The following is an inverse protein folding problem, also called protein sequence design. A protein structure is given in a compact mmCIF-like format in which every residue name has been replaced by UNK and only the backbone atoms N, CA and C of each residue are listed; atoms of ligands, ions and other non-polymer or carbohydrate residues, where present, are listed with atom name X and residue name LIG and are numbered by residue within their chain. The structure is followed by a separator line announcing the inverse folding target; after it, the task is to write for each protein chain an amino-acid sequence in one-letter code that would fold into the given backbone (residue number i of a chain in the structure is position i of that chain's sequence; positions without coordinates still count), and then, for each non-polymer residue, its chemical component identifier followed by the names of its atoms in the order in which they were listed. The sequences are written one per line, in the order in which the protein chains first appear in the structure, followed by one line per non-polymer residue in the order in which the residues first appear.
data_IF_532855346517
#
_entry.id   IF_532855346517
#
_cell.length_a   1.000
_cell.length_b   1.000
_cell.length_c   1.000
_cell.angle_alpha   90.00
_cell.angle_beta   90.00
_cell.angle_gamma   90.00
#
_symmetry.space_group_name_H-M   'P 1'
#
loop_
_entity.id
_entity.type
_entity.pdbx_description
1 polymer ?
#
# COMPACT_ATOMS: atom_id res chain seq x y z
N UNK A 1 24.45 12.00 17.43
CA UNK A 1 24.06 12.67 16.26
C UNK A 1 22.35 12.51 15.85
N UNK A 2 21.57 13.75 15.56
CA UNK A 2 20.24 12.84 15.03
C UNK A 2 20.65 12.50 13.85
N UNK A 3 20.14 11.20 13.40
CA UNK A 3 20.09 10.76 12.17
C UNK A 3 19.10 11.08 11.03
N UNK A 4 17.73 11.89 11.62
CA UNK A 4 17.10 13.00 10.56
C UNK A 4 17.20 14.39 10.48
N UNK A 5 18.83 14.60 10.57
CA UNK A 5 19.25 15.83 10.35
C UNK A 5 20.51 15.84 9.28
N UNK A 6 20.33 14.31 8.74
CA UNK A 6 21.63 13.93 7.63
C UNK A 6 21.05 14.20 6.44
N UNK A 7 21.68 14.18 5.44
CA UNK A 7 20.91 14.26 4.01
C UNK A 7 20.43 13.22 4.08
N UNK A 8 19.14 13.43 2.63
CA UNK A 8 18.77 12.30 2.49
C UNK A 8 19.25 10.94 2.51
N UNK A 9 20.47 10.89 1.36
CA UNK A 9 21.17 9.61 1.26
C UNK A 9 21.74 8.77 2.45
N UNK A 10 22.42 9.10 3.39
CA UNK A 10 22.53 9.24 4.91
C UNK A 10 21.45 8.38 5.52
N UNK A 11 20.39 9.28 5.44
CA UNK A 11 19.18 8.92 6.47
C UNK A 11 18.98 7.32 5.53
N UNK A 12 18.32 6.86 4.48
CA UNK A 12 18.62 5.97 3.93
C UNK A 12 19.62 4.82 4.59
N UNK A 13 21.04 5.10 4.91
CA UNK A 13 21.75 4.43 4.53
C UNK A 13 21.72 3.59 6.03
N UNK A 14 21.27 4.52 6.93
CA UNK A 14 20.66 4.40 8.64
C UNK A 14 19.70 3.44 8.88
N UNK A 15 18.35 4.03 7.83
CA UNK A 15 17.47 3.30 8.04
C UNK A 15 17.23 1.87 7.52
N UNK A 16 18.15 1.71 6.07
CA UNK A 16 19.09 -0.07 6.01
C UNK A 16 19.21 -0.06 7.32
N UNK A 17 20.26 0.04 7.47
CA UNK A 17 20.69 -0.72 8.46
C UNK A 17 20.09 -1.12 9.98
N UNK A 18 18.78 0.35 9.95
CA UNK A 18 18.13 -0.81 11.19
C UNK A 18 17.00 -1.78 10.79
N UNK A 19 16.84 -1.34 9.44
CA UNK A 19 15.29 -2.30 8.84
C UNK A 19 16.37 -3.66 8.50
N UNK A 20 17.43 -3.72 8.35
CA UNK A 20 18.32 -4.86 8.37
C UNK A 20 17.89 -6.12 9.97
N UNK A 21 17.86 -5.34 10.77
CA UNK A 21 17.74 -6.26 12.18
C UNK A 21 16.79 -6.35 12.39
N UNK A 22 15.54 -6.06 11.76
CA UNK A 22 14.61 -6.37 12.09
C UNK A 22 14.53 -8.11 11.35
N UNK A 23 14.52 -9.21 11.98
CA UNK A 23 14.58 -10.58 11.32
C UNK A 23 13.20 -11.00 11.02
N UNK A 24 11.89 -10.20 11.53
CA UNK A 24 10.69 -10.48 10.63
C UNK A 24 10.51 -9.96 9.57
N UNK A 25 10.68 -8.82 9.26
CA UNK A 25 10.87 -7.75 8.54
C UNK A 25 11.81 -9.09 7.07
N UNK A 26 12.67 -8.89 7.70
CA UNK A 26 13.68 -9.65 6.74
C UNK A 26 13.15 -10.63 6.18
N UNK A 27 12.47 -11.62 6.95
CA UNK A 27 11.73 -13.19 6.68
C UNK A 27 10.85 -12.90 5.71
N UNK A 28 9.98 -11.81 6.15
CA UNK A 28 8.84 -11.45 5.24
C UNK A 28 9.34 -11.00 3.78
N UNK A 29 10.37 -10.18 3.42
CA UNK A 29 10.92 -9.45 2.30
C UNK A 29 11.29 -10.86 1.28
N UNK A 30 12.42 -11.79 2.11
CA UNK A 30 12.51 -13.12 1.56
C UNK A 30 11.92 -13.91 0.97
N UNK A 31 10.42 -14.07 2.09
CA UNK A 31 9.10 -15.02 1.35
C UNK A 31 8.25 -14.24 0.30
N UNK A 32 8.48 -13.42 0.43
CA UNK A 32 7.38 -12.13 -0.27
C UNK A 32 8.35 -12.09 -1.56
N UNK A 33 9.49 -12.42 -1.99
CA UNK A 33 10.43 -12.16 -3.50
C UNK A 33 9.75 -13.58 -3.94
N UNK A 34 9.81 -14.92 -3.20
CA UNK A 34 9.41 -16.09 -3.93
C UNK A 34 8.02 -16.39 -4.73
N UNK A 35 6.95 -15.24 -4.10
CA UNK A 35 5.32 -14.73 -4.85
C UNK A 35 6.01 -14.46 -6.10
N UNK A 36 7.34 -13.87 -7.02
CA UNK A 36 7.21 -13.69 -8.50
C UNK A 36 6.48 -12.25 -8.56
N UNK A 37 6.03 -11.76 -7.58
CA UNK A 37 5.00 -10.52 -7.74
C UNK A 37 5.57 -9.07 -8.52
N UNK A 38 4.72 -8.59 -9.77
CA UNK A 38 5.31 -7.62 -10.79
C UNK A 38 5.16 -6.35 -9.48
N UNK A 39 6.10 -5.51 -10.16
CA UNK A 39 6.25 -4.14 -9.36
C UNK A 39 5.59 -4.09 -8.17
N UNK A 40 6.15 -5.07 -6.86
CA UNK A 40 5.73 -5.16 -5.65
C UNK A 40 6.60 -4.47 -4.37
N UNK A 41 5.80 -3.98 -3.62
CA UNK A 41 5.97 -3.00 -2.36
C UNK A 41 5.54 -3.57 -1.39
N UNK A 42 6.64 -3.58 -0.58
CA UNK A 42 5.87 -3.75 0.40
C UNK A 42 5.92 -2.40 1.84
N UNK A 43 5.12 -1.92 2.34
CA UNK A 43 4.99 -1.22 3.31
C UNK A 43 4.54 -1.71 4.30
N UNK A 44 5.16 -0.60 5.55
CA UNK A 44 5.04 -0.81 6.72
C UNK A 44 4.59 0.62 7.57
N UNK A 45 3.17 0.20 8.12
CA UNK A 45 2.85 1.52 9.04
C UNK A 45 2.97 1.31 10.36
N UNK A 46 3.31 2.55 10.51
CA UNK A 46 3.76 2.96 12.25
C UNK A 46 2.40 2.85 13.46
N UNK A 47 1.20 2.87 12.46
CA UNK A 47 -0.20 2.99 13.32
C UNK A 47 -0.92 1.57 13.58
N UNK A 48 -0.47 0.58 12.49
CA UNK A 48 -0.45 -1.20 12.87
C UNK A 48 0.57 -1.65 13.46
N UNK A 49 0.70 -2.05 14.51
CA UNK A 49 1.36 -2.47 15.14
C UNK A 49 1.59 -3.96 14.79
N UNK A 50 2.39 -4.36 13.64
CA UNK A 50 3.07 -5.19 12.81
C UNK A 50 2.28 -5.89 11.83
N UNK A 51 1.94 -4.67 10.84
CA UNK A 51 0.79 -5.43 10.03
C UNK A 51 1.62 -4.63 8.57
N UNK A 52 2.59 -5.73 7.57
CA UNK A 52 2.99 -5.21 6.70
C UNK A 52 1.41 -5.38 4.99
N UNK A 53 1.93 -4.45 4.81
CA UNK A 53 0.91 -4.30 3.46
C UNK A 53 1.98 -5.06 2.42
N UNK A 54 1.77 -5.91 1.52
CA UNK A 54 2.74 -6.39 0.46
C UNK A 54 1.85 -6.00 -0.93
N UNK A 55 1.57 -4.67 -1.42
CA UNK A 55 1.30 -4.49 -2.87
C UNK A 55 2.37 -4.39 -4.14
N UNK A 56 1.27 -4.97 -5.07
CA UNK A 56 1.57 -5.31 -5.93
C UNK A 56 0.74 -4.71 -7.19
N UNK A 57 1.60 -4.36 -8.65
CA UNK A 57 0.52 -4.12 -9.65
C UNK A 57 1.04 -4.58 -10.68
N UNK A 58 -0.69 -5.45 -11.35
CA UNK A 58 -0.89 -6.47 -12.34
C UNK A 58 -2.20 -5.99 -12.72
N UNK A 59 -2.06 -5.06 -14.26
CA UNK A 59 -2.87 -5.24 -14.65
C UNK A 59 -3.63 -6.30 -16.07
N UNK A 60 -2.99 -7.31 -16.00
CA UNK A 60 -3.15 -8.48 -17.05
C UNK A 60 -4.28 -9.07 -16.78
N UNK A 61 -4.47 -9.26 -15.33
CA UNK A 61 -5.67 -10.15 -14.83
C UNK A 61 -6.53 -9.43 -13.62
N UNK A 62 -7.55 -8.78 -13.83
CA UNK A 62 -8.16 -8.37 -12.72
C UNK A 62 -9.48 -8.43 -12.08
N UNK A 63 -9.62 -10.17 -12.61
CA UNK A 63 -10.27 -11.12 -11.64
C UNK A 63 -9.90 -11.01 -9.97
N UNK A 64 -11.13 -11.37 -9.37
CA UNK A 64 -10.92 -11.17 -7.70
C UNK A 64 -10.02 -13.08 -7.67
N UNK A 65 -10.45 -13.97 -8.34
CA UNK A 65 -9.83 -15.09 -8.58
C UNK A 65 -8.19 -15.32 -8.68
N UNK A 66 -7.93 -14.18 -9.63
CA UNK A 66 -6.76 -13.82 -9.70
C UNK A 66 -5.71 -13.34 -8.58
N UNK A 67 -6.66 -12.57 -7.68
CA UNK A 67 -6.09 -12.08 -6.60
C UNK A 67 -5.42 -12.80 -5.32
N UNK A 68 -6.97 -13.50 -5.54
CA UNK A 68 -7.29 -14.50 -4.17
C UNK A 68 -6.33 -15.80 -4.17
N UNK A 69 -5.86 -16.47 -5.52
CA UNK A 69 -4.96 -17.50 -5.62
C UNK A 69 -3.10 -16.75 -4.76
N UNK A 70 -2.78 -15.51 -5.11
CA UNK A 70 -1.46 -14.90 -4.63
C UNK A 70 -2.43 -14.27 -2.77
N UNK A 71 -3.44 -14.24 -2.47
CA UNK A 71 -4.17 -13.96 -1.33
C UNK A 71 -3.74 -15.52 -0.49
N UNK A 72 -4.06 -16.39 -0.83
CA UNK A 72 -4.03 -17.77 -0.52
C UNK A 72 -2.68 -18.27 -0.19
N UNK A 73 -1.86 -18.34 -1.47
CA UNK A 73 -0.35 -18.13 -1.47
C UNK A 73 0.32 -17.49 -0.33
N UNK A 74 0.30 -16.38 -0.20
CA UNK A 74 0.95 -15.65 1.00
C UNK A 74 0.11 -16.15 2.40
N UNK A 75 -1.18 -16.55 2.80
CA UNK A 75 -1.55 -16.76 3.79
C UNK A 75 -0.28 -17.94 4.06
N UNK A 76 -0.51 -18.95 3.35
CA UNK A 76 0.15 -19.90 3.47
C UNK A 76 2.01 -19.99 4.03
N UNK A 77 2.31 -19.15 2.87
CA UNK A 77 3.59 -18.61 3.11
C UNK A 77 4.24 -18.22 4.21
N UNK A 78 3.12 -17.14 5.04
CA UNK A 78 3.57 -16.40 6.13
C UNK A 78 2.75 -16.76 7.40
N UNK A 79 2.52 -18.04 7.46
CA UNK A 79 1.27 -18.65 8.66
C UNK A 79 1.85 -18.90 10.06
N UNK A 80 3.38 -19.01 9.86
CA UNK A 80 4.23 -19.15 11.37
C UNK A 80 4.53 -17.92 11.40
N UNK A 81 4.55 -16.85 11.14
CA UNK A 81 4.88 -15.82 11.73
C UNK A 81 4.08 -14.53 12.37
N UNK A 82 4.53 -14.53 13.70
CA UNK A 82 3.69 -13.41 14.35
C UNK A 82 3.25 -11.67 14.09
N UNK A 83 2.82 -11.79 12.64
CA UNK A 83 2.22 -10.70 11.94
C UNK A 83 1.68 -10.93 10.87
N UNK A 84 0.62 -9.94 10.46
CA UNK A 84 -0.35 -9.75 9.46
C UNK A 84 0.58 -9.70 7.94
N UNK A 85 0.44 -10.08 6.85
CA UNK A 85 0.91 -9.52 5.81
C UNK A 85 -0.54 -9.83 4.47
N UNK A 86 -0.94 -7.94 4.59
CA UNK A 86 -2.64 -8.20 3.74
C UNK A 86 -1.66 -8.04 2.24
N UNK A 87 -2.13 -8.42 1.29
CA UNK A 87 -1.45 -8.55 0.08
C UNK A 87 -2.58 -7.95 -0.49
N UNK A 88 -2.29 -7.19 -2.05
CA UNK A 88 -3.29 -6.07 -2.54
C UNK A 88 -3.23 -6.03 -4.18
N UNK A 89 -3.60 -6.29 -5.14
CA UNK A 89 -3.37 -5.78 -6.51
C UNK A 89 -3.78 -4.28 -6.40
N UNK A 90 -3.03 -3.70 -6.96
CA UNK A 90 -3.49 -2.10 -6.44
C UNK A 90 -4.56 -1.71 -7.81
N UNK A 91 -4.28 -2.71 -9.21
CA UNK A 91 -4.93 -2.37 -10.50
C UNK A 91 -6.31 -2.87 -10.24
N UNK A 92 -6.75 -3.88 -9.46
CA UNK A 92 -7.63 -4.31 -9.30
C UNK A 92 -8.76 -3.24 -8.38
N UNK A 93 -8.23 -2.33 -7.15
CA UNK A 93 -8.58 -1.43 -6.17
C UNK A 93 -10.09 -0.53 -6.91
N UNK A 94 -10.02 -0.25 -7.83
CA UNK A 94 -11.46 0.75 -8.31
C UNK A 94 -12.48 -0.25 -8.47
N UNK A 95 -12.61 -1.42 -8.95
CA UNK A 95 -13.55 -2.40 -9.02
C UNK A 95 -14.07 -2.65 -7.83
N UNK A 96 -13.81 -1.94 -6.77
CA UNK A 96 -14.63 -2.76 -5.35
C UNK A 96 -14.63 -1.32 -4.24
N UNK A 97 -13.42 -0.69 -4.17
CA UNK A 97 -13.54 0.34 -3.61
C UNK A 97 -14.79 1.52 -3.55
N UNK A 98 -15.02 1.77 -4.59
CA UNK A 98 -16.34 2.72 -4.83
C UNK A 98 -17.49 2.02 -3.69
N UNK A 99 -17.94 0.87 -3.67
CA UNK A 99 -18.80 -0.13 -3.93
C UNK A 99 -18.36 -0.08 -2.16
N UNK A 100 -17.56 -0.25 -1.65
CA UNK A 100 -17.58 -0.13 -0.46
C UNK A 100 -17.50 0.36 0.60
N UNK A 101 -16.95 1.58 -0.21
CA UNK A 101 -16.60 3.20 0.41
C UNK A 101 -17.50 4.40 0.28
N UNK A 102 -18.49 4.16 -1.05
CA UNK A 102 -19.17 5.05 -1.58
C UNK A 102 -18.35 6.08 -2.11
N UNK A 103 -16.90 6.05 -2.15
CA UNK A 103 -16.02 7.27 -3.29
C UNK A 103 -15.46 6.62 -4.43
N UNK A 104 -15.99 7.30 -5.79
CA UNK A 104 -15.48 7.12 -6.60
C UNK A 104 -14.04 7.01 -6.26
N UNK A 105 -13.22 5.77 -7.24
CA UNK A 105 -11.39 5.77 -7.21
C UNK A 105 -11.34 5.23 -8.56
N UNK A 106 -10.62 5.96 -9.27
CA UNK A 106 -10.38 5.96 -10.71
C UNK A 106 -9.33 4.75 -10.61
N UNK A 107 -9.18 4.23 -11.94
CA UNK A 107 -7.78 2.90 -12.18
C UNK A 107 -6.27 3.90 -11.98
N UNK A 108 -6.10 2.84 -10.94
CA UNK A 108 -4.71 2.91 -10.54
C UNK A 108 -3.45 2.79 -12.22
N UNK A 109 -2.47 3.37 -12.36
CA UNK A 109 -1.65 3.17 -13.46
C UNK A 109 -0.23 2.57 -12.87
N UNK A 110 -0.44 2.69 -11.67
CA UNK A 110 1.05 1.94 -10.82
C UNK A 110 0.86 1.51 -9.46
N UNK A 111 1.68 0.38 -9.04
CA UNK A 111 1.43 0.57 -7.46
C UNK A 111 1.67 1.73 -6.71
N UNK A 112 2.56 2.51 -6.94
CA UNK A 112 2.87 3.79 -6.68
C UNK A 112 1.73 4.71 -6.41
N UNK A 113 1.59 4.86 -7.61
CA UNK A 113 -0.20 5.81 -7.78
C UNK A 113 -1.30 5.20 -7.07
N UNK A 114 -1.67 3.73 -6.77
CA UNK A 114 -2.15 3.25 -6.04
C UNK A 114 -1.91 3.54 -4.40
N UNK A 115 -0.99 3.73 -4.09
CA UNK A 115 -0.41 3.88 -2.54
C UNK A 115 -0.09 5.54 -2.34
N UNK A 116 -0.21 6.09 -2.94
CA UNK A 116 -0.28 7.82 -2.92
C UNK A 116 -1.45 8.26 -3.07
N UNK A 117 -2.74 6.96 -3.38
CA UNK A 117 -3.97 7.61 -2.77
C UNK A 117 -4.83 7.51 -1.59
N UNK A 118 -3.51 6.91 -0.74
CA UNK A 118 -4.40 5.96 1.09
C UNK A 118 -4.41 7.42 1.95
N UNK A 119 -5.37 7.38 2.08
CA UNK A 119 -5.78 8.27 3.49
C UNK A 119 -4.78 8.81 4.28
N UNK A 120 -3.90 7.43 4.87
CA UNK A 120 -2.87 7.83 5.80
C UNK A 120 -1.60 7.61 5.34
N UNK A 121 -0.65 8.92 5.00
CA UNK A 121 0.20 9.14 4.73
C UNK A 121 1.57 8.74 5.82
N UNK A 122 0.70 8.64 6.82
CA UNK A 122 1.44 8.64 8.38
C UNK A 122 2.93 7.40 8.31
N UNK A 123 4.10 7.93 8.13
CA UNK A 123 4.85 7.01 7.81
C UNK A 123 4.99 5.88 7.20
N UNK A 124 4.85 5.42 5.58
CA UNK A 124 5.30 4.62 5.28
C UNK A 124 6.55 4.86 4.81
N UNK A 125 7.01 3.22 5.32
CA UNK A 125 8.76 2.56 4.62
C UNK A 125 8.31 2.29 3.46
N UNK A 126 8.20 2.70 2.44
CA UNK A 126 8.14 1.70 0.67
C UNK A 126 9.38 0.94 0.75
N UNK A 127 9.64 -0.46 0.57
CA UNK A 127 10.39 -1.01 0.46
C UNK A 127 10.13 -1.80 -1.47
N UNK A 128 10.82 -1.57 -2.04
CA UNK A 128 10.93 -2.06 -3.17
C UNK A 128 11.36 -3.25 -3.26
N UNK A 129 11.10 -4.67 -4.34
CA UNK A 129 11.27 -5.94 -4.12
C UNK A 129 11.68 -5.43 -5.87
N UNK A 130 12.85 -5.83 -5.94
CA UNK A 130 13.53 -6.74 -7.07
C UNK A 130 13.30 -8.01 -7.97
N UNK A 131 13.13 -8.02 -9.31
CA UNK A 131 12.94 -9.77 -9.85
C UNK A 131 14.01 -10.82 -9.48
N UNK A 132 15.32 -10.25 -8.89
CA UNK A 132 16.44 -10.45 -8.32
C UNK A 132 16.53 -11.16 -6.66
N UNK A 133 15.48 -10.69 -6.49
CA UNK A 133 15.00 -11.45 -4.75
C UNK A 133 15.82 -9.75 -3.81
N UNK A 134 16.84 -9.31 -4.49
CA UNK A 134 17.13 -7.99 -3.60
C UNK A 134 15.88 -6.31 -3.90
N UNK A 135 16.65 -6.03 -2.62
CA UNK A 135 15.44 -5.04 -2.43
C UNK A 135 15.95 -3.85 -1.90
N UNK A 136 15.36 -2.60 -2.61
CA UNK A 136 15.59 -0.56 -2.05
C UNK A 136 14.69 -0.30 -1.59
N UNK A 137 15.28 0.19 -0.69
CA UNK A 137 14.19 1.84 -0.10
C UNK A 137 13.42 2.21 -1.02
N UNK A 138 12.40 2.17 -1.12
CA UNK A 138 11.55 3.65 -2.37
C UNK A 138 11.45 4.71 -1.24
N UNK A 139 12.15 5.77 -1.17
CA UNK A 139 12.24 7.13 -1.32
C UNK A 139 11.11 8.15 -1.63
N UNK A 140 9.91 7.73 -1.07
CA UNK A 140 8.35 8.40 -1.02
C UNK A 140 9.22 9.39 -0.10
N UNK A 141 9.24 10.59 -1.31
CA UNK A 141 8.94 11.81 0.28
C UNK A 141 7.15 11.96 0.69
N UNK A 142 7.14 11.34 1.46
CA UNK A 142 5.79 12.25 2.50
C UNK A 142 5.34 13.62 1.78
N UNK A 143 4.77 13.86 0.64
CA UNK A 143 4.03 15.08 0.47
C UNK A 143 3.17 15.05 1.48
N UNK A 144 2.66 16.46 1.74
CA UNK A 144 1.70 16.97 2.91
C UNK A 144 0.40 16.60 2.86
N UNK A 145 -0.55 16.51 3.73
CA UNK A 145 -2.11 16.15 3.96
C UNK A 145 -2.67 15.84 2.35
N UNK A 146 -3.61 14.84 2.31
CA UNK A 146 -4.16 14.34 1.56
C UNK A 146 -5.49 15.93 1.11
N UNK A 147 -5.57 15.92 -0.05
CA UNK A 147 -6.49 17.06 -0.64
C UNK A 147 -7.71 17.41 0.58
N UNK A 148 -8.08 18.13 0.74
CA UNK A 148 -9.30 18.35 1.52
C UNK A 148 -10.33 17.62 1.43
N UNK A 149 -10.90 17.14 2.68
CA UNK A 149 -12.54 17.35 2.68
C UNK A 149 -12.92 18.52 2.89
N UNK A 150 -13.86 18.89 1.22
CA UNK A 150 -14.70 19.61 1.47
C UNK A 150 -15.59 19.54 1.99
N UNK A 151 -15.93 20.67 3.01
CA UNK A 151 -17.02 20.27 3.62
C UNK A 151 -18.25 20.72 3.35
N UNK A 152 -19.31 19.83 3.72
CA UNK A 152 -20.55 19.69 3.32
C UNK A 152 -21.41 21.49 2.99
N UNK A 153 -21.71 21.88 2.09
CA UNK A 153 -22.89 22.82 2.14
C UNK A 153 -23.38 23.45 0.53
N UNK A 154 -24.55 22.58 0.33
CA UNK A 154 -26.02 23.46 -0.62
C UNK A 154 -26.10 23.10 -1.66
N UNK A 155 -27.23 22.52 -1.70
CA UNK A 155 -28.17 22.04 -2.72
C UNK A 155 -29.57 21.77 -2.01
N UNK A 156 -30.30 22.82 -1.83
CA UNK A 156 -31.33 23.38 -2.32
C UNK A 156 -32.88 23.08 -2.06
N UNK A 157 -33.71 23.29 -1.39
CA UNK A 157 -34.95 22.93 -0.94
C UNK A 157 -35.57 23.87 -2.12
N UNK A 158 -36.28 23.11 -3.12
CA UNK A 158 -37.33 23.53 -3.97
C UNK A 158 -38.40 22.68 -3.96
N UNK A 159 -39.56 23.30 -4.13
CA UNK A 159 -40.99 22.58 -3.84
C UNK A 159 -41.54 22.20 -4.98
N UNK A 160 -42.96 21.23 -4.99
CA UNK A 160 -43.79 21.28 -5.82
C UNK A 160 -43.93 20.76 -7.11
N UNK A 161 -44.80 19.54 -7.13
CA UNK A 161 -46.03 18.91 -7.04
C UNK A 161 -46.60 18.08 -7.77
N UNK A 162 -47.25 17.22 -7.72
CA UNK A 162 -48.43 16.64 -8.68
C UNK A 162 -48.00 15.84 -10.00
N UNK A 163 -48.28 14.36 -9.85
CA UNK A 163 -49.25 13.89 -10.61
C UNK A 163 -49.23 12.57 -10.37
N UNK A 164 -50.89 12.38 -9.84
CA UNK A 164 -51.86 11.43 -10.14
C UNK A 164 -52.01 9.89 -9.97
#
# INVERSE_FOLDING_TARGET
MNPAQLPLHQQLVHLRSVLVRNKTLITVLTRAATLNLPNCLITISRDRDRDYDLVYYDSSDLSYEAEDKIIEAGRLLFEDLPVKVEIRNQARVHLWYGKKHGIHCAPHQSVEAGIDSWISTSAMIGIRLEDSGEWSIDPREGDEEPLGVEDEAGVEEAAAEDAK
#
